data_IF_574517141637
#
_entry.id   IF_574517141637
#
_cell.length_a   1.000
_cell.length_b   1.000
_cell.length_c   1.000
_cell.angle_alpha   90.00
_cell.angle_beta   90.00
_cell.angle_gamma   90.00
#
_symmetry.space_group_name_H-M   'P 1'
#
loop_
_entity.id
_entity.type
_entity.pdbx_description
1 polymer ?
#
# COMPACT_ATOMS: atom_id res chain seq x y z
N UNK A 1 2.04 -3.98 -3.68
CA UNK A 1 2.10 -2.70 -4.03
C UNK A 1 2.30 -1.49 -3.39
N UNK A 2 1.94 -1.48 -2.12
CA UNK A 2 2.52 -0.67 -1.39
C UNK A 2 3.93 0.03 -1.29
N UNK A 3 5.06 -1.14 -1.31
CA UNK A 3 6.05 -0.96 -2.16
C UNK A 3 6.60 0.08 -2.71
N UNK A 4 5.75 0.13 -4.22
CA UNK A 4 5.53 0.97 -5.32
C UNK A 4 5.50 2.14 -4.91
N UNK A 5 4.87 2.26 -4.20
CA UNK A 5 4.14 3.61 -3.92
C UNK A 5 4.89 4.51 -3.28
N UNK A 6 5.79 3.69 -1.75
CA UNK A 6 6.40 4.53 -1.06
C UNK A 6 7.95 4.40 -1.95
N UNK A 7 8.29 3.76 -3.06
CA UNK A 7 9.41 3.64 -3.94
C UNK A 7 9.38 5.12 -4.91
N UNK A 8 8.02 5.92 -4.95
CA UNK A 8 7.60 6.47 -5.65
C UNK A 8 7.94 7.68 -5.00
N UNK A 9 7.26 7.83 -3.72
CA UNK A 9 7.36 8.99 -2.78
C UNK A 9 8.93 9.60 -2.34
N UNK A 10 9.64 8.58 -1.86
CA UNK A 10 10.73 8.94 -2.13
C UNK A 10 11.78 9.35 -3.31
N UNK A 11 11.36 9.61 -4.17
CA UNK A 11 11.91 10.05 -5.40
C UNK A 11 12.89 9.07 -6.39
N UNK A 12 12.47 7.82 -5.95
CA UNK A 12 12.67 6.81 -6.97
C UNK A 12 14.20 6.76 -7.05
N UNK A 13 15.17 6.50 -5.99
CA UNK A 13 16.58 6.29 -5.64
C UNK A 13 16.69 4.68 -5.71
N UNK A 14 17.47 4.06 -6.73
CA UNK A 14 17.69 2.84 -7.05
C UNK A 14 17.98 1.69 -5.78
N UNK A 15 18.75 2.43 -5.20
CA UNK A 15 19.19 1.86 -4.02
C UNK A 15 18.57 1.05 -3.13
N UNK A 16 17.31 2.28 -2.94
CA UNK A 16 15.74 1.67 -2.02
C UNK A 16 14.95 0.83 -2.47
N UNK A 17 14.90 1.00 -3.97
CA UNK A 17 14.05 -0.19 -5.05
C UNK A 17 14.88 -1.23 -4.60
N UNK A 18 16.06 -1.56 -4.84
CA UNK A 18 16.76 -3.24 -4.46
C UNK A 18 16.52 -3.62 -3.21
N UNK A 19 16.71 -2.82 -1.79
CA UNK A 19 16.29 -3.28 -0.74
C UNK A 19 14.79 -3.54 -0.34
N UNK A 20 14.08 -2.62 -0.96
CA UNK A 20 13.15 -3.00 -0.93
C UNK A 20 12.34 -4.36 -2.02
N UNK A 21 12.97 -4.03 -2.86
CA UNK A 21 12.63 -5.48 -3.96
C UNK A 21 12.79 -6.67 -2.78
N UNK A 22 14.40 -6.93 -2.32
CA UNK A 22 14.67 -8.35 -1.60
C UNK A 22 14.40 -8.32 -0.34
N UNK A 23 13.29 -7.53 0.38
CA UNK A 23 13.09 -7.27 1.40
C UNK A 23 11.67 -8.10 1.28
N UNK A 24 11.19 -7.54 0.10
CA UNK A 24 9.23 -7.77 -0.48
C UNK A 24 9.61 -9.43 -0.46
N UNK A 25 10.61 -10.09 -1.84
CA UNK A 25 10.66 -11.06 -2.01
C UNK A 25 10.89 -12.17 -0.88
N UNK A 26 11.81 -11.66 -0.04
CA UNK A 26 11.79 -12.16 1.37
C UNK A 26 10.67 -12.55 1.69
N UNK A 27 9.79 -11.96 2.44
CA UNK A 27 8.18 -11.63 2.90
C UNK A 27 7.40 -12.75 1.95
N UNK A 28 7.37 -12.41 0.50
CA UNK A 28 6.51 -13.32 -0.19
C UNK A 28 7.19 -14.67 0.10
N UNK A 29 8.19 -14.86 0.42
CA UNK A 29 8.99 -16.53 -0.16
C UNK A 29 8.00 -16.89 1.01
N UNK A 30 8.69 -16.26 2.46
CA UNK A 30 8.07 -16.57 3.46
C UNK A 30 6.88 -17.01 3.53
N UNK A 31 5.91 -16.19 3.05
CA UNK A 31 4.40 -15.87 3.31
C UNK A 31 3.76 -17.27 2.60
N UNK A 32 4.34 -17.60 1.21
CA UNK A 32 3.89 -18.83 0.86
C UNK A 32 4.13 -20.54 1.26
N UNK A 33 5.45 -20.03 1.95
CA UNK A 33 6.02 -21.16 2.70
C UNK A 33 5.22 -21.20 3.70
N UNK A 34 5.07 -20.65 4.75
CA UNK A 34 3.65 -20.49 5.81
C UNK A 34 2.26 -21.26 5.50
N UNK A 35 1.92 -20.51 4.00
CA UNK A 35 0.59 -20.73 3.41
C UNK A 35 0.80 -22.35 3.22
N UNK A 36 1.48 -22.12 2.18
CA UNK A 36 1.94 -24.37 1.85
C UNK A 36 1.49 -25.36 3.31
N UNK A 37 2.79 -24.38 4.34
CA UNK A 37 2.32 -25.91 5.30
C UNK A 37 1.32 -25.09 6.28
N UNK A 38 0.45 -24.34 6.38
CA UNK A 38 -0.93 -24.29 6.76
C UNK A 38 -2.13 -25.22 5.74
N UNK A 39 -1.72 -24.97 4.61
CA UNK A 39 -2.81 -25.95 3.99
C UNK A 39 -2.29 -27.51 3.88
N UNK A 40 -1.28 -27.62 3.97
CA UNK A 40 -0.48 -28.95 3.58
C UNK A 40 -1.74 -30.16 4.40
N UNK A 41 -2.23 -31.04 3.85
CA UNK A 41 -2.89 -32.02 4.47
C UNK A 41 -2.00 -33.08 5.59
N UNK A 42 -3.32 -32.79 6.82
CA UNK A 42 -3.06 -33.32 7.94
C UNK A 42 -3.85 -33.75 8.60
N UNK A 43 -4.07 -34.14 10.10
CA UNK A 43 -5.03 -34.45 10.80
C UNK A 43 -5.69 -33.12 11.54
N UNK A 44 -6.92 -33.49 10.74
CA UNK A 44 -7.97 -31.64 11.06
C UNK A 44 -8.67 -32.90 12.50
N UNK A 45 -8.61 -31.95 13.42
CA UNK A 45 -9.47 -32.32 14.98
C UNK A 45 -10.69 -31.34 14.61
N UNK A 46 -11.44 -31.99 14.83
CA UNK A 46 -12.76 -31.61 14.65
C UNK A 46 -13.63 -31.09 16.08
N UNK A 47 -13.94 -29.82 16.33
CA UNK A 47 -14.21 -29.71 17.72
C UNK A 47 -15.69 -28.66 17.29
N UNK A 48 -16.52 -29.57 18.20
CA UNK A 48 -18.47 -28.68 18.22
C UNK A 48 -18.44 -28.09 19.03
N UNK A 49 -18.58 -26.47 18.58
CA UNK A 49 -18.29 -25.48 19.48
C UNK A 49 -20.05 -25.44 19.25
N UNK A 50 -20.80 -24.65 20.71
CA UNK A 50 -21.69 -24.39 20.80
C UNK A 50 -22.26 -22.77 20.97
N UNK A 51 -22.91 -22.30 20.28
CA UNK A 51 -22.97 -20.58 20.36
C UNK A 51 -24.66 -20.44 19.85
N UNK A 52 -25.56 -19.86 21.13
CA UNK A 52 -26.89 -19.73 20.58
C UNK A 52 -27.35 -20.79 20.51
N UNK A 53 -27.39 -21.91 20.67
CA UNK A 53 -28.27 -23.60 20.23
C UNK A 53 -27.74 -23.72 18.73
N UNK A 54 -26.87 -23.26 18.54
CA UNK A 54 -26.37 -23.53 16.73
C UNK A 54 -24.80 -24.11 17.08
N UNK A 55 -24.97 -25.44 16.86
CA UNK A 55 -23.53 -26.75 16.29
C UNK A 55 -22.88 -25.69 15.41
N UNK A 56 -21.74 -25.41 15.70
CA UNK A 56 -20.54 -24.66 14.50
C UNK A 56 -19.83 -25.98 14.93
N UNK A 57 -19.06 -26.14 13.93
CA UNK A 57 -17.96 -27.45 14.00
C UNK A 57 -16.78 -26.57 13.70
N UNK A 58 -15.44 -26.56 14.26
CA UNK A 58 -14.35 -25.87 14.51
C UNK A 58 -13.25 -26.84 14.04
N UNK A 59 -12.59 -25.91 12.91
CA UNK A 59 -11.71 -26.60 12.68
C UNK A 59 -10.62 -26.49 13.13
N UNK A 60 -9.98 -27.58 14.24
CA UNK A 60 -8.79 -26.98 15.29
C UNK A 60 -7.34 -27.23 14.14
N UNK A 61 -6.67 -26.05 14.32
CA UNK A 61 -5.42 -26.33 13.53
C UNK A 61 -4.60 -27.71 14.44
N UNK A 62 -3.64 -28.22 14.35
CA UNK A 62 -3.05 -29.11 14.94
C UNK A 62 -1.88 -28.11 15.26
N UNK A 63 -1.38 -28.61 16.81
CA UNK A 63 -0.42 -27.79 17.23
C UNK A 63 0.92 -27.59 17.25
N UNK A 64 1.26 -28.32 16.40
CA UNK A 64 2.82 -28.81 15.20
C UNK A 64 2.81 -27.37 14.40
N UNK A 65 1.54 -26.97 13.58
CA UNK A 65 1.77 -25.85 12.83
C UNK A 65 0.64 -24.66 12.85
N UNK A 66 0.35 -24.27 14.41
CA UNK A 66 -0.43 -23.38 15.03
C UNK A 66 1.03 -21.74 14.74
N UNK A 67 2.20 -22.06 14.90
CA UNK A 67 3.25 -20.97 14.84
C UNK A 67 3.13 -20.61 13.62
N UNK A 68 2.97 -21.15 12.72
CA UNK A 68 2.97 -20.59 10.92
C UNK A 68 2.31 -19.36 11.26
N UNK A 69 0.79 -19.20 11.22
CA UNK A 69 -0.06 -18.04 11.17
C UNK A 69 0.45 -16.95 12.17
N UNK A 70 1.15 -16.97 12.95
CA UNK A 70 1.98 -15.76 13.41
C UNK A 70 3.29 -14.91 12.78
N UNK A 71 3.81 -16.42 12.76
CA UNK A 71 5.42 -16.31 12.12
C UNK A 71 5.09 -15.36 10.45
N UNK A 72 3.07 -16.01 9.82
CA UNK A 72 3.10 -15.01 8.53
C UNK A 72 3.08 -13.71 8.42
N UNK A 73 1.98 -13.42 10.02
CA UNK A 73 1.23 -12.05 10.44
C UNK A 73 2.60 -11.05 10.86
N UNK A 74 3.75 -11.32 11.81
CA UNK A 74 4.81 -10.94 12.28
C UNK A 74 5.82 -10.66 10.58
N UNK A 75 5.39 -11.69 9.93
CA UNK A 75 6.98 -11.32 8.56
C UNK A 75 5.84 -9.93 7.64
N UNK A 76 4.70 -9.93 7.39
CA UNK A 76 4.15 -8.78 7.05
C UNK A 76 4.37 -7.48 7.82
N UNK A 77 4.17 -7.85 8.92
CA UNK A 77 4.20 -6.41 9.92
C UNK A 77 5.49 -5.91 9.91
N UNK A 78 6.35 -6.35 10.09
CA UNK A 78 8.17 -6.33 9.75
C UNK A 78 8.78 -5.28 8.28
N UNK A 79 8.24 -6.18 7.45
CA UNK A 79 7.66 -5.67 6.16
C UNK A 79 7.30 -3.78 6.24
N UNK A 80 5.67 -4.24 6.89
CA UNK A 80 4.38 -2.76 6.70
C UNK A 80 5.27 -1.47 7.91
N UNK A 81 6.07 -2.26 8.74
CA UNK A 81 6.60 -1.21 10.08
C UNK A 81 7.93 -0.55 8.78
N UNK A 82 8.62 -1.65 7.85
CA UNK A 82 10.18 -0.62 7.77
C UNK A 82 8.95 0.16 6.35
N UNK A 83 8.11 -0.18 5.79
CA UNK A 83 7.50 0.89 4.62
C UNK A 83 7.22 1.90 5.54
N UNK A 84 6.99 1.75 6.77
CA UNK A 84 6.12 2.77 7.20
C UNK A 84 7.12 3.68 8.06
N UNK A 85 8.16 3.06 8.42
CA UNK A 85 9.49 4.26 8.94
C UNK A 85 10.26 5.05 7.76
N UNK A 86 10.37 4.50 6.78
CA UNK A 86 10.81 4.93 5.43
C UNK A 86 9.52 5.96 4.56
N UNK A 87 8.49 5.67 4.87
CA UNK A 87 7.81 6.47 4.53
C UNK A 87 7.28 7.90 5.49
N UNK A 88 7.63 8.02 6.95
CA UNK A 88 7.56 8.69 7.86
C UNK A 88 9.36 9.43 8.17
N UNK A 89 10.19 9.09 7.53
CA UNK A 89 11.70 9.87 7.49
C UNK A 89 11.41 10.58 6.27
N UNK A 90 10.98 9.75 5.13
CA UNK A 90 10.54 11.05 4.20
C UNK A 90 9.71 12.21 4.27
N UNK A 91 8.30 12.03 4.86
CA UNK A 91 7.61 13.17 5.61
C UNK A 91 8.49 13.94 6.56
N UNK A 92 9.18 13.54 7.49
CA UNK A 92 9.84 14.36 8.16
C UNK A 92 10.67 15.35 7.57
N UNK A 93 11.58 14.51 6.88
CA UNK A 93 12.43 15.12 6.28
C UNK A 93 12.31 16.39 4.60
N UNK A 94 11.13 16.27 4.41
CA UNK A 94 9.86 17.13 3.63
C UNK A 94 9.55 18.09 4.22
N UNK A 95 9.45 18.03 5.58
CA UNK A 95 8.96 19.09 6.66
C UNK A 95 9.80 20.23 6.90
N UNK A 96 10.17 20.99 5.96
CA UNK A 96 11.72 22.21 6.17
C UNK A 96 11.42 22.81 7.37
N UNK A 97 12.51 23.55 7.58
CA UNK A 97 12.77 24.38 9.00
C UNK A 97 11.52 25.37 9.19
N UNK A 98 11.05 25.97 8.12
CA UNK A 98 9.65 26.58 7.91
C UNK A 98 8.39 25.61 8.65
N UNK A 99 8.40 24.71 9.22
CA UNK A 99 7.34 24.22 9.58
C UNK A 99 7.77 23.92 10.94
N UNK A 100 8.94 24.71 11.45
CA UNK A 100 9.02 25.33 13.08
C UNK A 100 8.30 26.38 13.45
N UNK A 101 8.35 27.38 12.67
CA UNK A 101 7.60 29.07 12.37
C UNK A 101 6.26 28.87 12.78
N UNK A 102 5.59 27.63 11.87
CA UNK A 102 4.12 27.80 11.75
C UNK A 102 3.59 26.66 11.50
N UNK A 103 3.47 26.01 13.00
CA UNK A 103 3.02 24.63 13.26
C UNK A 103 1.60 24.13 12.94
N UNK A 104 0.77 25.32 12.99
CA UNK A 104 -0.99 24.97 12.20
C UNK A 104 -1.04 24.53 10.52
N UNK A 105 -0.16 25.83 9.90
CA UNK A 105 -0.10 25.43 8.24
C UNK A 105 0.98 24.16 8.11
N UNK A 106 2.08 24.08 9.28
CA UNK A 106 2.38 22.47 8.65
C UNK A 106 1.79 21.37 9.08
N UNK A 107 0.64 21.34 10.26
CA UNK A 107 -0.44 20.21 10.22
C UNK A 107 -1.00 19.89 9.40
N UNK A 108 -1.68 21.39 8.55
CA UNK A 108 -2.40 21.46 7.61
C UNK A 108 -1.46 20.51 6.12
N UNK A 109 -0.40 20.98 6.10
CA UNK A 109 0.18 20.49 4.90
C UNK A 109 0.38 19.01 5.27
N UNK A 110 0.93 18.37 5.92
CA UNK A 110 0.97 17.21 6.68
C UNK A 110 -0.17 16.48 6.37
N UNK A 111 -1.50 16.91 6.51
CA UNK A 111 -2.18 15.99 6.70
C UNK A 111 -2.71 16.20 5.17
N UNK A 112 -2.88 16.92 4.51
CA UNK A 112 -2.79 16.72 3.25
C UNK A 112 -1.74 15.90 2.16
N UNK A 113 -0.19 15.91 2.98
CA UNK A 113 0.33 15.18 2.25
C UNK A 113 0.24 13.42 2.68
N UNK A 114 -0.61 13.22 4.12
CA UNK A 114 -0.44 12.06 4.55
C UNK A 114 -2.20 11.32 4.00
N UNK A 115 -3.00 12.23 3.51
CA UNK A 115 -3.81 12.06 3.18
C UNK A 115 -3.62 11.33 1.44
N UNK A 116 -2.85 12.64 0.97
CA UNK A 116 -2.88 12.25 -0.66
C UNK A 116 -1.78 11.00 -0.88
N UNK A 117 -1.18 10.79 -0.34
CA UNK A 117 -0.02 9.52 -0.46
C UNK A 117 -0.23 8.00 0.43
N UNK A 118 -1.81 8.02 0.60
CA UNK A 118 -2.26 6.94 1.31
C UNK A 118 -1.28 6.43 2.62
N UNK A 119 -0.96 7.52 3.36
CA UNK A 119 -0.53 6.94 4.78
C UNK A 119 -1.78 6.68 5.57
N UNK A 120 -2.58 7.19 5.52
CA UNK A 120 -3.81 6.33 6.14
C UNK A 120 -4.23 4.97 6.01
N UNK A 121 -4.09 5.12 4.88
CA UNK A 121 -4.01 2.95 4.55
C UNK A 121 -3.14 2.23 5.19
N UNK A 122 -1.66 2.39 5.37
CA UNK A 122 -0.93 1.69 5.90
C UNK A 122 -1.02 1.92 7.55
N UNK A 123 -1.31 3.11 7.83
CA UNK A 123 -1.80 3.29 9.27
C UNK A 123 -3.01 1.98 9.62
N UNK A 124 -3.98 2.02 9.05
CA UNK A 124 -5.52 1.16 8.70
C UNK A 124 -4.67 -0.13 8.80
N UNK A 125 -3.85 -0.88 7.93
CA UNK A 125 -3.56 -2.17 7.89
C UNK A 125 -2.21 -2.50 8.65
N UNK A 126 -1.50 -1.26 8.71
CA UNK A 126 -0.80 -1.88 10.32
C UNK A 126 -1.20 -1.92 11.75
N UNK A 127 -2.46 -1.18 12.28
CA UNK A 127 -3.68 -1.55 13.22
C UNK A 127 -4.31 -2.58 12.75
N UNK A 128 -4.49 -3.52 11.45
CA UNK A 128 -5.52 -4.42 11.37
C UNK A 128 -4.25 -5.86 11.17
N UNK A 129 -3.50 -5.58 11.06
CA UNK A 129 -2.13 -6.50 11.47
C UNK A 129 -1.77 -6.79 12.80
N UNK A 130 -1.53 -5.72 13.75
CA UNK A 130 -1.67 -5.83 15.24
C UNK A 130 -2.82 -6.22 15.74
N UNK A 131 -3.75 -5.38 15.59
CA UNK A 131 -5.19 -6.49 15.78
C UNK A 131 -5.19 -8.18 15.53
N UNK A 132 -4.54 -8.33 14.64
CA UNK A 132 -4.64 -9.77 14.08
C UNK A 132 -3.41 -10.64 14.69
N UNK A 133 -2.22 -9.93 14.85
CA UNK A 133 -1.45 -10.27 16.00
C UNK A 133 -1.64 -10.41 17.60
N UNK A 134 -2.87 -9.86 17.67
CA UNK A 134 -3.38 -9.78 19.32
C UNK A 134 -4.34 -10.72 19.86
N UNK A 135 -4.85 -11.51 18.23
CA UNK A 135 -5.17 -13.43 18.37
C UNK A 135 -4.76 -14.48 19.06
N UNK A 136 -3.37 -14.27 18.89
CA UNK A 136 -2.65 -14.83 19.86
C UNK A 136 -2.58 -15.32 21.14
N UNK A 137 -3.25 -14.26 21.81
CA UNK A 137 -3.68 -13.71 23.33
C UNK A 137 -5.02 -14.44 23.38
N UNK A 138 -5.22 -15.44 24.37
CA UNK A 138 -6.48 -16.20 24.73
C UNK A 138 -7.34 -15.26 25.52
N UNK A 139 -7.09 -14.45 26.64
CA UNK A 139 -7.53 -13.65 27.42
C UNK A 139 -8.22 -11.98 26.15
N UNK A 140 -8.16 -12.35 25.22
CA UNK A 140 -8.12 -10.90 24.65
C UNK A 140 -8.99 -11.32 23.02
N UNK A 141 -9.03 -13.21 22.48
CA UNK A 141 -9.52 -13.20 21.34
C UNK A 141 -11.11 -13.58 21.81
N UNK A 142 -11.00 -14.32 22.89
CA UNK A 142 -12.61 -14.45 23.36
C UNK A 142 -13.35 -13.31 23.53
N UNK A 143 -13.64 -11.71 23.37
CA UNK A 143 -13.91 -10.73 23.72
C UNK A 143 -14.55 -10.41 22.88
N UNK A 144 -16.18 -10.61 22.61
CA UNK A 144 -16.99 -10.13 21.69
C UNK A 144 -16.49 -8.55 20.61
N UNK A 145 -16.16 -8.07 21.76
CA UNK A 145 -16.33 -6.72 21.12
C UNK A 145 -14.54 -6.38 20.27
N UNK A 146 -13.72 -7.34 20.62
CA UNK A 146 -12.46 -7.48 19.92
C UNK A 146 -12.47 -8.07 18.89
N UNK A 147 -13.15 -9.40 18.52
CA UNK A 147 -13.32 -10.20 17.36
C UNK A 147 -14.20 -9.12 16.56
N UNK A 148 -15.18 -8.25 16.86
CA UNK A 148 -16.19 -7.26 16.24
C UNK A 148 -15.45 -6.05 15.39
N UNK A 149 -14.29 -5.42 16.78
CA UNK A 149 -13.35 -4.76 15.88
C UNK A 149 -12.08 -5.32 14.71
N UNK A 150 -11.95 -6.56 15.08
CA UNK A 150 -11.11 -7.09 14.15
C UNK A 150 -11.80 -7.36 13.08
N UNK A 151 -13.34 -7.52 12.61
CA UNK A 151 -13.73 -7.93 11.59
C UNK A 151 -14.14 -6.60 11.00
N UNK A 152 -14.38 -5.81 11.30
CA UNK A 152 -14.42 -4.24 10.99
C UNK A 152 -13.60 -3.48 10.29
N UNK A 153 -12.62 -3.93 10.80
CA UNK A 153 -10.65 -3.33 10.86
C UNK A 153 -10.49 -4.19 9.37
N UNK A 154 -10.90 -5.89 9.32
CA UNK A 154 -11.11 -6.28 7.90
C UNK A 154 -11.61 -5.74 6.63
N UNK A 155 -13.03 -5.27 7.60
CA UNK A 155 -13.92 -5.00 6.14
C UNK A 155 -13.28 -4.00 5.56
N UNK A 156 -12.79 -2.86 6.64
CA UNK A 156 -12.54 -1.41 6.05
C UNK A 156 -11.57 -1.97 5.22
N UNK A 157 -10.45 -2.66 5.72
CA UNK A 157 -9.42 -2.80 4.40
C UNK A 157 -9.88 -3.30 3.66
N UNK A 158 -10.90 -4.38 3.11
CA UNK A 158 -11.37 -5.14 1.99
C UNK A 158 -11.84 -3.99 1.08
N UNK A 159 -13.07 -3.46 1.79
CA UNK A 159 -14.34 -2.29 1.27
C UNK A 159 -13.79 -1.07 0.91
N UNK A 160 -12.41 -0.12 1.79
CA UNK A 160 -11.81 1.26 0.87
C UNK A 160 -10.82 0.78 0.51
N UNK A 161 -9.97 -0.58 0.23
CA UNK A 161 -8.46 -0.02 -0.20
C UNK A 161 -8.65 -0.70 -1.77
N UNK A 162 -9.58 -1.35 -2.04
CA UNK A 162 -9.98 -1.41 -3.54
C UNK A 162 -10.75 0.17 -4.08
N UNK A 163 -11.35 0.66 -4.10
CA UNK A 163 -11.95 2.15 -4.54
C UNK A 163 -11.02 2.90 -4.66
N UNK A 164 -9.86 3.11 -3.04
CA UNK A 164 -9.07 4.23 -2.93
C UNK A 164 -8.15 4.00 -4.35
N UNK A 165 -7.54 2.68 -4.06
CA UNK A 165 -6.22 2.66 -5.38
C UNK A 165 -7.05 2.75 -6.92
N UNK A 166 -7.78 2.78 -6.97
CA UNK A 166 -8.64 2.78 -8.52
C UNK A 166 -8.46 3.93 -8.79
N UNK A 167 -9.37 5.10 -7.42
CA UNK A 167 -9.10 6.50 -7.51
C UNK A 167 -7.83 6.92 -7.53
N UNK A 168 -6.69 6.44 -6.76
CA UNK A 168 -5.41 7.33 -6.59
C UNK A 168 -4.42 6.86 -7.85
N UNK A 169 -5.07 5.67 -8.83
CA UNK A 169 -4.58 5.69 -10.09
C UNK A 169 -4.98 6.43 -10.81
N UNK A 170 -6.22 6.80 -11.10
CA UNK A 170 -6.69 7.55 -11.85
C UNK A 170 -6.16 9.31 -11.98
N UNK A 171 -6.08 9.27 -10.68
CA UNK A 171 -5.61 11.08 -10.41
C UNK A 171 -4.32 10.91 -10.80
N UNK A 172 -3.60 9.78 -10.81
CA UNK A 172 -2.01 10.43 -11.18
C UNK A 172 -1.92 9.86 -12.77
N UNK A 173 -2.66 8.99 -13.48
CA UNK A 173 -3.35 9.37 -15.02
C UNK A 173 -3.48 10.98 -15.48
N UNK A 174 -4.32 11.12 -14.82
CA UNK A 174 -5.09 13.02 -14.84
C UNK A 174 -3.84 13.87 -14.89
N UNK A 175 -2.97 13.96 -13.86
CA UNK A 175 -1.83 14.81 -13.80
C UNK A 175 -0.84 14.13 -14.62
N UNK A 176 -0.50 12.94 -14.92
CA UNK A 176 0.87 12.56 -15.89
C UNK A 176 0.11 13.28 -17.52
N UNK A 177 -1.34 12.72 -17.95
CA UNK A 177 -1.88 13.34 -19.25
C UNK A 177 -1.72 14.75 -18.96
N UNK A 178 -2.35 16.16 -18.68
CA UNK A 178 -1.62 17.43 -18.43
C UNK A 178 -0.14 17.88 -18.29
N UNK A 179 0.69 16.97 -18.01
CA UNK A 179 1.96 17.48 -18.01
C UNK A 179 2.40 17.46 -19.07
N UNK A 180 2.00 16.21 -19.95
CA UNK A 180 2.42 15.64 -21.56
C UNK A 180 2.06 16.68 -22.40
N UNK A 181 0.94 17.45 -21.99
CA UNK A 181 0.29 17.99 -23.13
C UNK A 181 1.22 19.89 -23.53
N UNK A 182 1.43 19.83 -22.29
CA UNK A 182 2.47 21.28 -21.94
C UNK A 182 4.26 20.90 -22.94
N UNK A 183 4.46 20.04 -22.94
CA UNK A 183 5.52 19.56 -23.57
C UNK A 183 5.53 19.41 -24.82
N UNK A 184 4.50 18.48 -25.55
CA UNK A 184 3.91 18.81 -26.92
C UNK A 184 3.75 19.76 -27.56
N UNK A 185 3.58 20.64 -26.95
CA UNK A 185 2.76 22.14 -27.84
C UNK A 185 4.02 22.95 -28.72
N UNK A 186 5.37 22.56 -27.95
CA UNK A 186 6.83 23.21 -28.88
C UNK A 186 7.29 22.53 -29.80
N UNK A 187 6.84 21.28 -30.69
CA UNK A 187 7.27 20.05 -31.21
C UNK A 187 6.65 20.25 -32.26
N UNK A 188 5.22 21.14 -32.46
CA UNK A 188 4.03 20.54 -33.64
C UNK A 188 4.42 22.11 -33.89
N UNK A 189 4.95 22.85 -33.90
CA UNK A 189 5.26 24.31 -34.65
C UNK A 189 6.81 24.09 -35.56
N UNK A 190 7.07 23.44 -35.76
CA UNK A 190 8.70 23.55 -36.34
C UNK A 190 8.44 22.35 -37.91
N UNK A 191 7.04 21.78 -38.16
CA UNK A 191 7.09 21.44 -39.10
C UNK A 191 6.12 22.17 -40.77
N UNK A 192 5.56 23.39 -39.57
CA UNK A 192 5.09 24.24 -40.92
C UNK A 192 5.51 25.50 -41.41
N UNK A 193 6.84 25.20 -40.81
CA UNK A 193 7.59 26.49 -42.03
C UNK A 193 8.39 25.78 -43.02
N UNK A 194 8.05 24.83 -43.30
CA UNK A 194 9.12 24.39 -44.29
C UNK A 194 8.12 24.95 -45.93
N UNK A 195 8.44 26.42 -46.19
CA UNK A 195 8.59 27.18 -47.54
C UNK A 195 7.63 26.96 -48.41
N UNK A 196 6.83 28.31 -48.40
CA UNK A 196 6.01 28.27 -49.83
C UNK A 196 7.36 29.06 -50.83
N UNK A 197 7.46 28.40 -52.08
CA UNK A 197 8.08 28.78 -52.86
C UNK A 197 7.73 30.16 -53.60
N UNK A 198 8.42 31.27 -53.64
CA UNK A 198 8.23 32.39 -53.61
C UNK A 198 7.79 32.17 -56.05
N UNK A 199 6.74 32.85 -56.42
CA UNK A 199 6.58 32.46 -57.69
C UNK A 199 7.36 33.55 -58.47
N UNK A 200 8.48 33.83 -58.26
CA UNK A 200 9.39 34.80 -58.85
C UNK A 200 10.07 33.99 -60.17
N UNK A 201 9.41 32.78 -60.77
CA UNK A 201 10.48 32.40 -62.05
C UNK A 201 9.44 31.88 -63.25
N UNK A 202 8.39 33.26 -63.31
CA UNK A 202 7.82 32.93 -65.02
C UNK A 202 7.48 34.05 -65.55
N UNK A 203 8.32 35.13 -65.58
CA UNK A 203 8.49 35.90 -66.75
C UNK A 203 10.15 36.10 -67.42
N UNK A 204 10.16 34.64 -68.28
CA UNK A 204 10.87 34.85 -69.56
C UNK A 204 11.01 33.59 -70.49
N UNK A 205 10.20 33.44 -71.58
CA UNK A 205 9.92 32.90 -72.95
C UNK A 205 8.85 33.55 -73.49
#
# INVERSE_FOLDING_TARGET
>A
MMSIRVYVLLGRPMTILVVLGMCFAATQIFSITSSIFFFAPGSVYWSEAQLLSIDFCNDDIPTNRDWTYPAYCMTVLAYEVILCALALRHAFKNLSVSAWREPARAAVGLGSIIVRDNLVYFFIVLVSLTLSSVNFVPALSNSIAYVGLEKLMQLTLVTMVGPWMIISLRKSYEKGAAAGIHSSSELTMSFAAAAMPSDDEMEMA
#
